data_IF_537361479023
#
_entry.id   IF_537361479023
#
_cell.length_a   1.000
_cell.length_b   1.000
_cell.length_c   1.000
_cell.angle_alpha   90.00
_cell.angle_beta   90.00
_cell.angle_gamma   90.00
#
_symmetry.space_group_name_H-M   'P 1'
#
loop_
_entity.id
_entity.type
_entity.pdbx_description
1 polymer ?
#
# COMPACT_ATOMS: atom_id res chain seq x y z
N UNK A 1 10.76 11.73 -29.16
CA UNK A 1 11.86 12.73 -28.01
C UNK A 1 10.78 14.04 -27.80
N UNK A 2 10.37 14.94 -28.88
CA UNK A 2 9.75 15.94 -28.37
C UNK A 2 8.81 15.76 -27.25
N UNK A 3 7.43 15.17 -26.58
CA UNK A 3 7.16 14.76 -25.78
C UNK A 3 7.82 14.92 -24.57
N UNK A 4 9.14 13.79 -24.30
CA UNK A 4 10.01 13.71 -22.84
C UNK A 4 10.65 15.63 -22.70
N UNK A 5 10.90 15.89 -23.97
CA UNK A 5 11.56 17.61 -23.90
C UNK A 5 10.61 18.37 -23.07
N UNK A 6 9.77 18.65 -23.37
CA UNK A 6 7.96 19.24 -22.98
C UNK A 6 8.04 18.72 -21.85
N UNK A 7 7.50 17.26 -21.39
CA UNK A 7 7.54 16.93 -19.69
C UNK A 7 8.39 17.76 -18.77
N UNK A 8 9.84 17.70 -19.35
CA UNK A 8 11.14 17.71 -18.32
C UNK A 8 10.71 19.44 -18.46
N UNK A 9 10.74 20.37 -19.43
CA UNK A 9 10.98 21.71 -19.71
C UNK A 9 9.31 21.84 -18.65
N UNK A 10 7.61 21.10 -18.40
CA UNK A 10 6.89 21.41 -17.33
C UNK A 10 7.77 21.44 -16.66
N UNK A 11 7.87 20.19 -16.25
CA UNK A 11 8.47 19.74 -14.62
C UNK A 11 9.97 20.95 -14.21
N UNK A 12 10.41 21.38 -14.68
CA UNK A 12 11.54 22.76 -14.61
C UNK A 12 10.83 23.98 -14.56
N UNK A 13 9.47 24.44 -14.77
CA UNK A 13 8.68 25.70 -14.60
C UNK A 13 8.05 24.99 -13.66
N UNK A 14 7.29 24.35 -13.46
CA UNK A 14 6.51 23.76 -12.23
C UNK A 14 7.85 24.19 -10.64
N UNK A 15 9.35 23.79 -10.66
CA UNK A 15 9.93 23.47 -9.54
C UNK A 15 9.93 25.15 -9.45
N UNK A 16 10.35 25.97 -10.37
CA UNK A 16 10.80 27.50 -10.73
C UNK A 16 9.47 27.93 -9.76
N UNK A 17 8.23 28.10 -10.24
CA UNK A 17 6.52 28.38 -9.84
C UNK A 17 6.61 28.09 -8.47
N UNK A 18 7.08 26.83 -8.09
CA UNK A 18 7.02 26.44 -6.55
C UNK A 18 7.89 27.09 -5.58
N UNK A 19 9.19 27.38 -6.18
CA UNK A 19 10.26 28.18 -5.66
C UNK A 19 9.66 29.73 -5.33
N UNK A 20 9.56 30.22 -6.31
CA UNK A 20 9.24 31.83 -5.61
C UNK A 20 7.81 31.76 -5.31
N UNK A 21 6.84 31.01 -5.28
CA UNK A 21 5.68 31.05 -4.21
C UNK A 21 6.55 30.22 -2.58
N UNK A 22 7.27 29.66 -2.36
CA UNK A 22 7.74 29.75 -1.37
C UNK A 22 8.41 30.90 -0.58
N UNK A 23 8.98 31.60 -2.11
CA UNK A 23 10.15 33.24 -1.53
C UNK A 23 9.26 34.47 -1.10
N UNK A 24 8.02 34.15 -2.13
CA UNK A 24 7.47 35.21 -2.50
C UNK A 24 6.04 35.58 -1.88
N UNK A 25 5.60 33.97 -1.59
CA UNK A 25 4.05 34.67 -1.27
C UNK A 25 3.28 35.25 -0.65
N UNK A 26 4.19 35.42 0.64
CA UNK A 26 3.34 36.65 1.81
C UNK A 26 3.53 37.55 1.23
N UNK A 27 4.53 38.24 1.16
CA UNK A 27 5.20 39.47 0.73
C UNK A 27 4.07 39.93 -0.20
N UNK A 28 3.76 39.17 -2.09
CA UNK A 28 2.53 39.89 -2.58
C UNK A 28 1.32 39.72 -1.97
N UNK A 29 0.48 38.32 -1.01
CA UNK A 29 -0.38 39.03 -0.19
C UNK A 29 -0.32 39.91 0.35
N UNK A 30 0.54 40.51 1.17
CA UNK A 30 0.61 41.15 2.16
C UNK A 30 0.56 43.16 1.38
N UNK A 31 1.06 43.21 0.33
CA UNK A 31 0.95 44.10 -0.65
C UNK A 31 -0.36 44.30 -1.16
N UNK A 32 -1.07 43.36 -1.52
CA UNK A 32 -2.64 43.16 -2.09
C UNK A 32 -3.46 43.53 -0.67
N UNK A 33 -2.65 43.24 0.30
CA UNK A 33 -3.57 43.87 1.65
C UNK A 33 -3.41 45.42 1.40
N UNK A 34 -1.95 45.77 1.41
CA UNK A 34 -2.05 47.63 1.59
C UNK A 34 -3.00 47.69 0.34
N UNK A 35 -3.30 47.66 -0.85
CA UNK A 35 -3.65 48.09 -1.93
C UNK A 35 -5.86 47.61 -1.58
N UNK A 36 -6.00 47.38 -0.45
CA UNK A 36 -7.07 47.27 0.31
C UNK A 36 -8.46 46.25 -0.96
N UNK A 37 -7.22 45.30 -1.52
CA UNK A 37 -8.24 43.90 -2.17
C UNK A 37 -9.28 43.24 -1.60
N UNK A 38 -10.21 43.31 -2.03
CA UNK A 38 -11.06 42.24 -1.26
C UNK A 38 -10.78 40.63 -0.95
N UNK A 39 -10.95 40.23 0.13
CA UNK A 39 -10.99 38.85 0.84
C UNK A 39 -9.76 38.03 1.01
N UNK A 40 -8.88 38.90 1.12
CA UNK A 40 -7.42 38.84 1.18
C UNK A 40 -7.09 38.38 2.54
N UNK A 41 -7.63 38.51 3.64
CA UNK A 41 -7.21 38.13 4.54
C UNK A 41 -7.35 36.58 4.87
N UNK A 42 -8.39 35.50 4.54
CA UNK A 42 -8.52 34.03 4.67
C UNK A 42 -7.57 33.61 3.52
N UNK A 43 -7.17 34.54 2.48
CA UNK A 43 -5.74 33.61 1.98
C UNK A 43 -4.63 33.83 2.63
N UNK A 44 -4.06 34.90 3.04
CA UNK A 44 -2.91 35.31 4.24
C UNK A 44 -3.29 33.93 5.02
N UNK A 45 -4.39 34.07 6.19
CA UNK A 45 -4.09 33.52 6.81
C UNK A 45 -3.95 31.51 6.36
N UNK A 46 -4.30 31.09 5.30
CA UNK A 46 -4.05 30.13 4.23
C UNK A 46 -2.68 29.62 3.80
N UNK A 47 -2.20 30.89 3.47
CA UNK A 47 -0.57 30.96 3.32
C UNK A 47 0.39 30.65 4.64
N UNK A 48 0.18 31.17 5.67
CA UNK A 48 0.86 31.24 7.00
C UNK A 48 0.78 29.89 7.59
N UNK A 49 -0.30 29.49 7.34
CA UNK A 49 -0.81 28.01 7.78
C UNK A 49 0.27 26.79 7.21
N UNK A 50 0.05 27.36 5.74
CA UNK A 50 0.94 26.20 4.93
C UNK A 50 2.75 26.34 4.85
N UNK A 51 2.90 27.92 4.96
CA UNK A 51 4.73 28.30 5.38
C UNK A 51 4.95 27.33 6.28
N UNK A 52 3.83 27.46 7.79
CA UNK A 52 4.05 26.64 8.77
C UNK A 52 4.37 25.23 8.45
N UNK A 53 3.68 24.66 8.37
CA UNK A 53 3.35 23.13 7.90
C UNK A 53 4.81 22.71 6.87
N UNK A 54 5.38 23.79 6.30
CA UNK A 54 6.39 23.56 5.24
C UNK A 54 7.74 23.69 5.91
N UNK A 55 7.56 24.74 6.67
CA UNK A 55 8.98 24.64 7.81
C UNK A 55 8.52 24.38 9.01
N UNK A 56 7.75 23.26 9.28
CA UNK A 56 8.09 22.35 10.37
C UNK A 56 9.42 21.19 9.95
N UNK A 57 10.09 21.29 11.48
CA UNK A 57 11.08 20.15 11.23
C UNK A 57 10.82 18.72 11.04
N UNK A 58 10.91 18.12 9.88
CA UNK A 58 11.20 16.88 9.39
C UNK A 58 11.82 15.95 10.39
N UNK A 59 11.38 14.87 11.05
CA UNK A 59 12.12 13.90 11.43
C UNK A 59 13.58 13.64 10.76
N UNK A 60 13.97 13.49 11.31
CA UNK A 60 15.67 12.56 9.98
C UNK A 60 15.11 11.70 9.68
N UNK A 61 15.37 11.18 8.75
CA UNK A 61 15.67 10.06 7.56
C UNK A 61 16.30 8.68 8.88
N UNK A 62 14.69 7.91 8.46
CA UNK A 62 15.10 6.07 9.22
C UNK A 62 16.22 5.75 8.66
N UNK A 63 17.38 5.73 9.02
CA UNK A 63 18.42 4.68 8.56
C UNK A 63 18.13 3.22 8.27
N UNK A 64 17.24 3.36 7.32
CA UNK A 64 17.29 1.54 7.31
C UNK A 64 18.30 0.70 7.34
N UNK A 65 18.58 0.05 7.85
CA UNK A 65 20.15 -1.05 8.34
C UNK A 65 20.07 -1.63 6.79
N UNK A 66 21.25 -0.96 6.19
CA UNK A 66 21.59 -2.08 4.80
C UNK A 66 21.52 -3.60 5.06
N UNK A 67 20.98 -4.49 4.30
CA UNK A 67 20.35 -5.79 4.64
C UNK A 67 21.86 -6.43 4.48
N UNK A 68 22.35 -7.21 5.43
CA UNK A 68 23.51 -7.98 6.11
C UNK A 68 23.54 -9.14 4.56
N UNK A 69 24.51 -8.95 3.79
CA UNK A 69 25.06 -9.68 3.10
C UNK A 69 25.80 -10.99 3.74
N UNK A 70 25.39 -11.86 4.00
CA UNK A 70 25.99 -13.07 4.30
C UNK A 70 27.05 -13.40 3.58
N UNK A 71 28.48 -13.10 3.01
CA UNK A 71 29.80 -13.59 2.57
C UNK A 71 29.72 -15.42 2.90
N UNK A 72 29.01 -15.85 1.92
CA UNK A 72 29.28 -17.67 1.65
C UNK A 72 30.92 -17.73 1.56
N UNK A 73 31.23 -18.91 2.11
CA UNK A 73 32.54 -19.15 1.41
C UNK A 73 32.69 -19.88 0.21
N UNK A 74 31.98 -20.38 -0.05
CA UNK A 74 31.73 -21.14 -1.58
C UNK A 74 31.09 -19.89 -2.78
N UNK A 75 32.42 -19.77 -3.43
CA UNK A 75 32.52 -19.10 -4.70
C UNK A 75 31.97 -19.86 -5.52
N UNK A 76 30.41 -20.09 -5.33
CA UNK A 76 29.57 -20.62 -6.58
C UNK A 76 28.38 -19.80 -6.54
N UNK A 77 27.62 -20.45 -7.86
CA UNK A 77 26.99 -19.83 -8.38
C UNK A 77 25.02 -19.88 -7.69
N UNK A 78 25.38 -21.22 -7.35
CA UNK A 78 24.33 -22.33 -6.92
C UNK A 78 24.51 -23.03 -5.65
N UNK A 79 24.06 -23.05 -5.37
CA UNK A 79 23.60 -24.79 -4.00
C UNK A 79 23.91 -25.70 -4.54
N UNK A 80 24.79 -26.17 -3.91
CA UNK A 80 24.81 -27.90 -3.93
C UNK A 80 23.48 -28.37 -3.88
N UNK A 81 23.32 -29.63 -5.18
CA UNK A 81 22.23 -30.07 -5.53
C UNK A 81 21.72 -31.23 -4.06
N UNK A 82 20.26 -31.56 -4.20
CA UNK A 82 20.32 -32.82 -3.22
C UNK A 82 20.62 -34.15 -4.00
N UNK A 83 21.23 -34.45 -3.12
CA UNK A 83 21.83 -36.23 -4.13
C UNK A 83 20.32 -36.83 -4.93
N UNK A 84 19.13 -36.59 -4.46
CA UNK A 84 18.25 -37.62 -4.36
C UNK A 84 17.59 -37.20 -6.03
N UNK A 85 17.92 -35.95 -5.73
CA UNK A 85 17.29 -35.09 -6.87
C UNK A 85 18.91 -35.34 -8.59
N UNK A 86 20.01 -35.20 -8.06
CA UNK A 86 21.20 -36.07 -8.92
C UNK A 86 20.90 -37.03 -9.31
N UNK A 87 20.73 -37.91 -8.52
CA UNK A 87 20.19 -39.34 -8.80
C UNK A 87 19.88 -39.33 -9.96
N UNK A 88 18.43 -38.71 -10.17
CA UNK A 88 17.54 -38.96 -11.38
C UNK A 88 18.28 -38.65 -12.46
N UNK A 89 19.85 -37.92 -12.70
CA UNK A 89 20.35 -37.53 -13.85
C UNK A 89 21.41 -38.69 -14.09
N UNK A 90 22.02 -39.37 -12.66
CA UNK A 90 23.27 -40.43 -12.73
C UNK A 90 22.84 -41.85 -12.89
N UNK A 91 21.73 -41.94 -12.37
CA UNK A 91 21.16 -43.25 -12.08
C UNK A 91 20.24 -43.96 -13.53
N UNK A 92 19.34 -43.01 -14.32
CA UNK A 92 18.73 -43.72 -14.71
C UNK A 92 19.43 -43.49 -16.55
N UNK A 93 18.96 -45.02 -16.66
CA UNK A 93 19.48 -44.81 -18.39
C UNK A 93 18.15 -44.37 -19.15
N UNK A 94 16.91 -43.96 -18.45
CA UNK A 94 16.14 -43.29 -19.60
C UNK A 94 16.52 -42.16 -20.80
N UNK A 95 15.70 -42.03 -21.33
CA UNK A 95 15.88 -40.61 -22.41
C UNK A 95 14.78 -40.28 -21.76
N UNK A 96 15.08 -38.57 -21.53
CA UNK A 96 14.34 -38.06 -21.03
C UNK A 96 14.49 -37.13 -19.85
N UNK A 97 15.36 -38.26 -18.77
CA UNK A 97 16.11 -37.96 -17.33
C UNK A 97 16.53 -36.67 -16.84
N UNK A 98 16.98 -35.50 -17.86
CA UNK A 98 16.97 -34.71 -18.21
C UNK A 98 16.25 -33.51 -17.74
N UNK A 99 14.89 -33.95 -18.56
CA UNK A 99 13.53 -33.02 -18.40
C UNK A 99 12.86 -33.18 -17.00
N UNK A 100 13.75 -34.96 -16.76
CA UNK A 100 12.83 -35.06 -15.35
C UNK A 100 13.55 -34.11 -13.79
N UNK A 101 14.59 -34.57 -14.09
CA UNK A 101 15.60 -33.73 -12.92
C UNK A 101 15.15 -32.24 -12.97
N UNK A 102 15.20 -31.38 -14.27
CA UNK A 102 14.98 -29.66 -14.34
C UNK A 102 13.71 -29.77 -13.65
N UNK A 103 12.66 -30.61 -14.39
CA UNK A 103 10.83 -30.82 -13.27
C UNK A 103 11.34 -30.65 -11.89
N UNK A 104 11.47 -31.70 -11.25
CA UNK A 104 12.63 -31.71 -9.80
C UNK A 104 12.38 -30.69 -9.10
N UNK A 105 13.86 -30.14 -9.76
CA UNK A 105 14.71 -28.88 -9.06
C UNK A 105 13.57 -27.68 -9.50
N UNK A 106 13.01 -27.72 -10.17
CA UNK A 106 12.22 -26.14 -10.59
C UNK A 106 10.74 -26.52 -9.41
N UNK A 107 10.73 -27.57 -8.80
CA UNK A 107 9.94 -27.22 -7.19
C UNK A 107 10.44 -26.38 -6.29
N UNK A 108 11.70 -26.40 -6.53
CA UNK A 108 12.39 -25.61 -5.69
C UNK A 108 12.53 -23.87 -5.92
N UNK A 109 11.91 -23.34 -4.60
CA UNK A 109 12.04 -21.50 -4.82
C UNK A 109 13.70 -21.02 -5.28
N UNK A 110 13.72 -19.95 -6.26
CA UNK A 110 14.90 -19.59 -6.85
C UNK A 110 16.07 -19.23 -5.47
N UNK A 111 15.38 -18.75 -4.53
CA UNK A 111 16.08 -18.68 -3.18
C UNK A 111 16.73 -19.75 -2.31
N UNK A 112 16.43 -20.87 -2.72
CA UNK A 112 16.91 -22.25 -1.91
C UNK A 112 17.78 -22.65 -2.72
N UNK A 113 18.40 -21.81 -4.13
CA UNK A 113 19.06 -22.51 -5.23
C UNK A 113 20.27 -21.98 -6.16
N UNK A 114 20.21 -20.53 -5.50
CA UNK A 114 20.80 -19.44 -5.83
C UNK A 114 21.57 -18.78 -5.17
N UNK A 115 22.49 -18.72 -4.78
CA UNK A 115 22.83 -18.03 -3.54
C UNK A 115 22.56 -16.38 -4.10
N UNK A 116 22.35 -15.45 -4.75
CA UNK A 116 22.47 -14.26 -5.17
C UNK A 116 21.25 -14.46 -6.47
N UNK A 117 20.40 -13.11 -6.60
CA UNK A 117 19.85 -13.10 -7.89
C UNK A 117 20.29 -13.14 -9.32
N UNK A 118 20.24 -14.02 -9.81
CA UNK A 118 20.96 -14.11 -11.36
C UNK A 118 20.29 -12.98 -12.50
N UNK A 119 18.70 -13.25 -12.40
CA UNK A 119 17.89 -12.48 -12.79
C UNK A 119 17.15 -11.43 -12.44
N UNK A 120 16.64 -10.07 -13.21
CA UNK A 120 16.19 -9.28 -12.98
C UNK A 120 14.59 -9.33 -12.57
N UNK A 121 14.13 -10.15 -13.34
CA UNK A 121 12.89 -10.83 -13.21
C UNK A 121 12.72 -11.52 -11.69
N UNK A 122 13.97 -11.68 -11.41
CA UNK A 122 13.62 -12.28 -9.68
C UNK A 122 14.31 -11.19 -8.27
N UNK A 123 13.98 -9.57 -9.28
CA UNK A 123 14.29 -8.11 -7.97
C UNK A 123 13.04 -8.23 -7.19
N UNK A 124 11.94 -8.60 -7.74
CA UNK A 124 10.64 -8.60 -7.09
C UNK A 124 10.17 -10.35 -6.91
N UNK A 125 10.11 -10.63 -5.50
CA UNK A 125 9.68 -11.60 -4.84
C UNK A 125 10.73 -12.70 -4.24
N UNK A 126 11.95 -12.33 -4.69
CA UNK A 126 13.29 -12.74 -3.71
C UNK A 126 12.69 -12.66 -2.01
N UNK A 127 12.69 -13.45 -1.77
CA UNK A 127 13.33 -13.98 0.02
C UNK A 127 11.47 -13.46 0.41
N UNK A 128 10.25 -13.89 -0.27
CA UNK A 128 9.04 -13.42 -0.21
C UNK A 128 9.14 -14.16 1.13
N UNK A 129 9.31 -15.18 1.44
CA UNK A 129 8.91 -15.78 2.67
C UNK A 129 9.43 -15.03 4.17
N UNK A 130 10.46 -14.14 3.68
CA UNK A 130 10.53 -13.37 5.19
C UNK A 130 9.83 -11.79 4.76
N UNK A 131 9.57 -11.24 3.31
CA UNK A 131 8.65 -10.44 3.22
C UNK A 131 7.20 -10.19 3.22
N UNK A 132 6.43 -11.83 3.74
CA UNK A 132 5.22 -12.03 4.07
C UNK A 132 4.76 -11.01 5.15
N UNK A 133 4.26 -10.03 5.22
CA UNK A 133 3.46 -9.25 5.99
C UNK A 133 2.56 -10.26 6.39
N UNK A 134 2.52 -10.87 7.92
CA UNK A 134 1.49 -12.24 8.40
C UNK A 134 0.71 -11.45 7.69
N UNK A 135 -0.23 -12.61 6.19
CA UNK A 135 -1.68 -12.11 5.65
C UNK A 135 -2.59 -11.64 7.10
N UNK A 136 -2.42 -10.77 6.85
CA UNK A 136 -4.10 -9.75 7.84
C UNK A 136 -5.18 -10.66 7.74
N UNK A 137 -5.70 -11.32 9.03
CA UNK A 137 -6.39 -12.64 8.99
C UNK A 137 -7.37 -12.26 8.18
N UNK A 138 -7.74 -13.03 7.08
CA UNK A 138 -8.72 -12.96 5.77
C UNK A 138 -10.42 -13.85 5.97
N UNK A 139 -10.55 -14.19 7.91
CA UNK A 139 -11.33 -14.96 8.21
C UNK A 139 -12.66 -13.82 7.23
N UNK A 140 -12.09 -12.62 6.90
CA UNK A 140 -13.86 -11.97 7.01
C UNK A 140 -13.79 -11.63 5.78
N UNK A 141 -13.08 -11.51 4.78
CA UNK A 141 -13.08 -11.21 3.47
C UNK A 141 -14.28 -11.29 2.74
N UNK A 142 -15.21 -12.76 2.90
CA UNK A 142 -16.44 -12.62 2.20
C UNK A 142 -17.62 -12.15 2.61
N UNK A 143 -17.50 -11.84 4.29
CA UNK A 143 -17.89 -10.70 4.92
C UNK A 143 -17.84 -8.73 4.52
N UNK A 144 -16.90 -8.93 4.00
CA UNK A 144 -16.21 -7.32 3.68
C UNK A 144 -16.87 -6.73 2.40
N UNK A 145 -16.91 -7.58 1.12
CA UNK A 145 -17.75 -7.33 0.32
C UNK A 145 -19.28 -7.31 0.71
N UNK A 146 -20.50 -8.26 1.05
CA UNK A 146 -21.38 -7.76 2.02
C UNK A 146 -21.51 -6.36 2.70
N UNK A 147 -20.63 -6.35 3.01
CA UNK A 147 -20.21 -4.79 4.20
C UNK A 147 -20.27 -3.80 3.65
N UNK A 148 -19.52 -3.84 2.49
CA UNK A 148 -19.10 -2.58 1.32
C UNK A 148 -20.34 -2.87 0.57
N UNK A 149 -20.84 -3.63 -0.35
CA UNK A 149 -21.89 -3.42 -1.10
C UNK A 149 -23.20 -2.97 -0.49
N UNK A 150 -23.80 -3.82 0.58
CA UNK A 150 -25.28 -3.67 0.80
C UNK A 150 -25.42 -2.44 1.59
N UNK A 151 -24.03 -2.15 2.73
CA UNK A 151 -24.64 -1.23 3.66
C UNK A 151 -23.50 -0.08 3.72
N UNK A 152 -24.17 0.99 3.65
CA UNK A 152 -23.52 2.72 3.68
C UNK A 152 -23.00 2.73 4.59
N UNK A 153 -21.95 3.50 4.96
CA UNK A 153 -21.51 4.02 6.09
C UNK A 153 -22.16 4.94 7.04
N UNK A 154 -22.65 6.01 6.13
CA UNK A 154 -23.63 7.02 6.15
C UNK A 154 -24.76 7.03 5.17
N UNK A 155 -26.16 6.87 5.78
CA UNK A 155 -27.53 6.97 4.84
C UNK A 155 -27.26 8.90 5.16
N UNK A 156 -28.29 8.74 4.13
CA UNK A 156 -28.30 10.03 3.86
C UNK A 156 -30.06 10.56 4.18
N UNK A 157 -30.75 9.75 4.41
CA UNK A 157 -31.75 10.01 5.62
C UNK A 157 -31.98 8.42 6.48
N UNK A 158 -32.45 8.39 7.79
CA UNK A 158 -32.54 7.08 8.98
C UNK A 158 -33.70 6.49 8.18
N UNK A 159 -33.67 5.16 8.29
CA UNK A 159 -34.44 4.82 7.84
C UNK A 159 -36.38 5.18 8.02
N UNK A 160 -37.29 4.89 7.21
CA UNK A 160 -38.99 4.70 7.80
C UNK A 160 -38.82 4.27 8.95
N UNK A 161 -39.34 4.77 10.19
CA UNK A 161 -40.18 4.04 11.30
C UNK A 161 -40.80 2.58 11.08
N UNK A 162 -41.24 2.09 9.91
CA UNK A 162 -41.77 1.23 9.60
C UNK A 162 -41.25 0.29 9.59
N UNK A 163 -39.54 0.16 8.97
CA UNK A 163 -38.55 -0.92 9.63
C UNK A 163 -38.33 -0.96 10.79
N UNK A 164 -38.36 -0.82 11.58
CA UNK A 164 -37.53 -0.44 13.42
C UNK A 164 -38.66 -1.50 14.03
N UNK A 165 -39.81 -1.90 13.74
CA UNK A 165 -40.88 -2.27 14.56
C UNK A 165 -40.96 -3.94 14.41
N UNK A 166 -40.64 -4.80 15.14
CA UNK A 166 -40.05 -6.40 15.10
C UNK A 166 -40.94 -7.30 14.15
N UNK A 167 -40.02 -7.67 13.17
CA UNK A 167 -40.63 -9.19 12.47
C UNK A 167 -40.70 -10.07 13.31
N UNK A 168 -42.42 -10.61 13.87
CA UNK A 168 -42.41 -11.70 14.85
C UNK A 168 -41.59 -12.48 15.31
N UNK A 169 -41.52 -12.43 16.53
CA UNK A 169 -40.65 -12.85 17.63
C UNK A 169 -41.01 -12.31 19.40
N UNK A 170 -42.18 -11.76 19.05
CA UNK A 170 -42.67 -11.77 20.90
C UNK A 170 -43.55 -12.75 21.47
N UNK A 171 -42.79 -12.89 22.77
CA UNK A 171 -43.42 -13.57 23.60
C UNK A 171 -43.83 -12.50 24.39
N UNK A 172 -45.16 -12.23 24.80
CA UNK A 172 -46.09 -11.46 25.09
C UNK A 172 -45.45 -12.08 27.02
N UNK A 173 -44.91 -10.63 27.94
CA UNK A 173 -45.40 -11.22 29.16
C UNK A 173 -46.38 -9.13 29.38
N UNK A 174 -47.83 -9.99 29.46
CA UNK A 174 -48.55 -8.91 29.84
C UNK A 174 -48.12 -8.35 31.22
N UNK A 175 -48.05 -6.93 31.37
CA UNK A 175 -48.06 -6.25 32.79
C UNK A 175 -49.55 -5.02 32.72
N UNK A 176 -49.68 -6.04 34.00
CA UNK A 176 -51.56 -5.63 33.79
C UNK A 176 -51.98 -3.99 34.00
N UNK A 177 -51.41 -2.96 33.53
CA UNK A 177 -50.88 -1.65 33.83
C UNK A 177 -50.55 -0.58 33.10
N UNK A 178 -51.05 -0.99 31.30
CA UNK A 178 -50.72 -0.01 30.77
C UNK A 178 -52.36 0.20 29.77
N UNK A 179 -53.22 0.24 30.68
CA UNK A 179 -54.02 0.46 29.49
C UNK A 179 -55.04 1.27 30.33
N UNK A 180 -54.76 2.88 30.41
CA UNK A 180 -55.80 3.91 30.33
C UNK A 180 -54.78 5.28 29.78
N UNK A 181 -55.27 5.89 28.55
CA UNK A 181 -55.41 7.11 28.60
C UNK A 181 -56.51 7.43 27.39
N UNK A 182 -57.29 8.34 27.30
CA UNK A 182 -58.06 9.18 26.65
C UNK A 182 -57.28 10.59 26.85
#
# INVERSE_FOLDING_TARGET
MAHAFFADAAKRSERRNRKWYMDNLLNVLQAAKENQQRDIDASIALAEELMRRLNAPQPPPAVVPLRRVIPTEIDAVMYPIEEEVLDILHKSTEKGSANRYLKERYKKAPEDKFLYRVATSWDYGWQQKQARLKARDVNFGRSLILKHTFYRRNNVAPDPPHYGEPSGGQTSICSEYSCNFN
#
